data_IF_910583703952
#
_entry.id   IF_910583703952
#
_cell.length_a   1.000
_cell.length_b   1.000
_cell.length_c   1.000
_cell.angle_alpha   90.00
_cell.angle_beta   90.00
_cell.angle_gamma   90.00
#
_symmetry.space_group_name_H-M   'P 1'
#
loop_
_entity.id
_entity.type
_entity.pdbx_description
1 polymer ?
#
# COMPACT_ATOMS: atom_id res chain seq x y z
N UNK A 1 -16.75 -4.32 0.90
CA UNK A 1 -15.87 -4.16 1.99
C UNK A 1 -15.25 -5.29 1.69
N UNK A 2 -13.43 -4.58 1.34
CA UNK A 2 -12.50 -5.40 1.03
C UNK A 2 -11.98 -5.70 2.39
N UNK A 3 -11.45 -5.07 3.29
CA UNK A 3 -11.34 -5.15 4.53
C UNK A 3 -12.01 -5.94 5.10
N UNK A 4 -11.66 -6.28 6.43
CA UNK A 4 -12.62 -6.14 7.79
C UNK A 4 -12.33 -5.02 8.42
N UNK A 5 -13.63 -4.80 9.54
CA UNK A 5 -13.58 -3.08 9.72
C UNK A 5 -12.52 -3.03 11.01
N UNK A 6 -11.81 -4.01 11.71
CA UNK A 6 -11.05 -4.26 12.35
C UNK A 6 -9.70 -3.79 11.69
N UNK A 7 -9.26 -4.05 10.19
CA UNK A 7 -7.92 -3.65 9.98
C UNK A 7 -8.08 -2.08 9.50
N UNK A 8 -9.24 -1.36 8.92
CA UNK A 8 -9.10 -0.61 8.72
C UNK A 8 -9.23 0.56 9.17
N UNK A 9 -9.93 0.37 11.09
CA UNK A 9 -9.54 1.06 11.84
C UNK A 9 -7.63 0.62 12.66
N UNK A 10 -7.44 -0.51 12.67
CA UNK A 10 -6.29 -0.72 12.59
C UNK A 10 -5.06 0.21 11.83
N UNK A 11 -5.41 -0.04 10.63
CA UNK A 11 -4.89 0.90 9.49
C UNK A 11 -4.69 2.27 9.99
N UNK A 12 -5.68 3.14 10.53
CA UNK A 12 -6.18 4.58 10.77
C UNK A 12 -5.45 4.87 12.12
N UNK A 13 -4.86 3.73 13.40
CA UNK A 13 -4.42 3.82 14.38
C UNK A 13 -3.16 3.79 13.81
N UNK A 14 -2.17 3.21 13.03
CA UNK A 14 -0.50 2.96 12.65
C UNK A 14 -0.64 4.43 11.60
N UNK A 15 -1.26 5.39 11.37
CA UNK A 15 -1.24 6.30 10.32
C UNK A 15 -1.50 7.55 11.53
N UNK A 16 -2.35 7.87 12.51
CA UNK A 16 -2.00 8.21 13.61
C UNK A 16 -0.84 8.28 13.90
N UNK A 17 -0.47 7.41 14.50
CA UNK A 17 1.12 7.16 15.13
C UNK A 17 2.25 7.40 14.32
N UNK A 18 2.30 7.40 12.82
CA UNK A 18 3.16 7.78 11.65
C UNK A 18 3.04 9.05 11.57
N UNK A 19 1.86 9.56 11.77
CA UNK A 19 2.01 11.35 11.24
C UNK A 19 2.89 12.24 12.79
N UNK A 20 2.69 11.08 13.92
CA UNK A 20 2.95 12.14 15.30
C UNK A 20 4.63 12.06 15.57
N UNK A 21 4.78 10.37 14.80
CA UNK A 21 6.57 10.60 14.76
C UNK A 21 7.30 11.69 13.56
N UNK A 22 6.28 11.77 12.27
CA UNK A 22 7.15 11.93 11.14
C UNK A 22 6.51 13.50 10.93
N UNK A 23 6.50 14.11 12.18
CA UNK A 23 6.17 15.73 11.79
C UNK A 23 6.74 16.58 10.73
N UNK A 24 6.04 17.52 10.31
CA UNK A 24 6.16 18.42 9.39
C UNK A 24 5.78 18.08 7.81
N UNK A 25 6.51 16.89 7.90
CA UNK A 25 6.20 16.38 6.17
C UNK A 25 5.81 15.18 5.94
N UNK A 26 5.29 14.19 6.55
CA UNK A 26 4.83 13.23 6.84
C UNK A 26 4.49 11.88 5.30
N UNK A 27 3.69 12.57 4.49
CA UNK A 27 3.75 12.45 3.09
C UNK A 27 4.78 12.35 2.47
N UNK A 28 5.76 13.31 2.48
CA UNK A 28 7.51 12.97 1.70
C UNK A 28 8.04 12.14 2.00
N UNK A 29 7.87 11.75 3.53
CA UNK A 29 8.33 10.55 4.39
C UNK A 29 8.08 9.36 3.90
N UNK A 30 6.89 8.78 3.71
CA UNK A 30 6.16 7.49 3.60
C UNK A 30 6.38 7.96 2.19
N UNK A 31 6.72 8.89 0.77
CA UNK A 31 7.08 8.09 -0.75
C UNK A 31 8.78 7.76 -0.37
N UNK A 32 9.54 8.11 0.40
CA UNK A 32 11.11 8.22 1.11
C UNK A 32 11.02 6.38 1.13
N UNK A 33 10.26 6.00 2.14
CA UNK A 33 10.25 5.01 2.58
C UNK A 33 9.23 3.51 1.78
N UNK A 34 8.48 4.14 0.90
CA UNK A 34 8.00 3.22 -0.26
C UNK A 34 8.83 3.23 -1.18
N UNK A 35 10.51 4.04 -1.71
CA UNK A 35 11.52 3.93 -2.43
C UNK A 35 11.97 2.90 -1.81
N UNK A 36 12.40 2.90 -0.52
CA UNK A 36 12.92 2.00 0.24
C UNK A 36 12.98 0.59 0.54
N UNK A 37 11.28 0.02 0.34
CA UNK A 37 10.97 -1.25 0.52
C UNK A 37 10.92 -1.53 -0.77
N UNK A 38 10.72 -0.54 -2.03
CA UNK A 38 10.49 -1.55 -3.58
C UNK A 38 11.98 -1.89 -3.50
N UNK A 39 13.06 -1.06 -3.45
CA UNK A 39 14.29 -1.38 -3.63
C UNK A 39 14.58 -3.15 -2.80
N UNK A 40 14.23 -2.65 -1.80
CA UNK A 40 14.15 -3.96 -0.63
C UNK A 40 13.80 -5.10 -1.27
N UNK A 41 12.68 -4.96 -1.58
CA UNK A 41 12.12 -6.23 -1.90
C UNK A 41 12.49 -6.62 -3.34
N UNK A 42 13.24 -5.87 -4.63
CA UNK A 42 14.15 -6.13 -5.13
C UNK A 42 14.89 -7.24 -5.11
N UNK A 43 15.87 -6.68 -4.09
CA UNK A 43 16.79 -7.00 -3.97
C UNK A 43 16.82 -8.74 -2.85
N UNK A 44 15.61 -8.94 -2.30
CA UNK A 44 15.25 -10.36 -1.66
C UNK A 44 14.73 -11.00 -2.73
N UNK A 45 14.09 -10.37 -3.64
CA UNK A 45 13.36 -11.66 -4.34
C UNK A 45 14.62 -12.26 -5.26
N UNK A 46 15.70 -11.65 -5.66
CA UNK A 46 16.63 -12.16 -6.47
C UNK A 46 17.26 -13.54 -5.82
N UNK A 47 17.33 -13.61 -4.19
CA UNK A 47 17.99 -14.39 -3.36
C UNK A 47 16.98 -15.29 -2.65
N UNK A 48 15.60 -15.30 -3.55
CA UNK A 48 14.32 -15.86 -3.02
C UNK A 48 14.09 -16.13 -1.20
N UNK A 49 14.53 -14.87 -1.10
CA UNK A 49 14.16 -14.91 0.58
C UNK A 49 12.58 -14.38 0.95
N UNK A 50 12.21 -15.32 1.62
CA UNK A 50 10.20 -15.06 2.50
C UNK A 50 10.45 -13.92 2.70
N UNK A 51 11.59 -13.08 3.11
CA UNK A 51 11.40 -12.05 3.86
C UNK A 51 11.03 -10.81 2.58
N UNK A 52 10.75 -11.16 1.40
CA UNK A 52 10.55 -10.33 0.54
C UNK A 52 8.93 -10.20 0.98
N UNK A 53 8.31 -10.88 1.29
CA UNK A 53 6.89 -11.11 1.19
C UNK A 53 6.05 -10.46 2.70
N UNK A 54 7.28 -10.04 3.76
CA UNK A 54 7.04 -9.28 4.75
C UNK A 54 7.81 -7.63 4.23
N UNK A 55 8.21 -7.77 3.48
CA UNK A 55 8.86 -6.20 2.85
C UNK A 55 7.89 -5.81 2.04
N UNK A 56 7.05 -6.80 1.47
CA UNK A 56 6.00 -6.05 0.52
C UNK A 56 4.75 -6.21 0.91
N UNK A 57 4.30 -6.85 2.27
CA UNK A 57 3.39 -6.38 3.18
C UNK A 57 3.16 -5.29 3.75
N UNK A 58 4.48 -4.42 4.25
CA UNK A 58 4.63 -3.16 5.22
C UNK A 58 4.73 -2.48 3.72
N UNK A 59 4.75 -2.57 2.40
CA UNK A 59 5.09 -1.17 1.31
C UNK A 59 3.43 -1.28 1.20
N UNK A 60 2.28 -2.69 0.93
CA UNK A 60 1.10 -2.24 1.09
C UNK A 60 0.54 -1.53 2.49
N UNK A 61 1.18 -1.37 3.41
CA UNK A 61 0.76 -0.49 4.76
C UNK A 61 1.03 0.66 4.47
N UNK A 62 2.28 1.11 4.10
CA UNK A 62 2.43 2.32 3.62
C UNK A 62 1.59 3.07 2.30
N UNK A 63 1.38 2.24 1.23
CA UNK A 63 0.29 2.73 0.32
C UNK A 63 -1.13 2.89 1.05
N UNK A 64 -1.60 2.15 1.59
CA UNK A 64 -2.54 2.78 2.29
C UNK A 64 -2.65 4.07 3.50
N UNK A 65 -1.20 4.28 4.58
CA UNK A 65 -1.27 5.63 4.74
C UNK A 65 -1.35 6.57 3.49
N UNK A 66 -0.83 6.85 2.31
CA UNK A 66 -0.42 7.65 1.69
C UNK A 66 -1.97 8.03 0.96
N UNK A 67 -3.13 6.42 0.79
CA UNK A 67 -4.06 6.92 1.00
C UNK A 67 -5.31 7.73 2.00
N UNK A 68 -4.68 7.65 3.24
CA UNK A 68 -5.62 8.24 4.13
C UNK A 68 -4.97 9.33 4.25
N UNK A 69 -3.67 9.80 3.62
CA UNK A 69 -3.37 10.90 3.81
C UNK A 69 -3.76 12.37 2.70
N UNK A 70 -4.52 11.27 1.87
CA UNK A 70 -5.56 12.29 1.23
C UNK A 70 -6.93 12.32 1.43
N UNK A 71 -7.09 11.58 2.58
CA UNK A 71 -8.66 11.83 3.09
C UNK A 71 -9.37 10.94 2.52
N UNK A 72 -8.98 9.74 2.28
CA UNK A 72 -9.76 8.65 1.07
C UNK A 72 -10.00 7.63 2.28
N UNK A 73 -11.16 6.49 1.76
CA UNK A 73 -11.44 5.56 2.48
C UNK A 73 -10.37 4.69 1.50
N UNK A 74 -9.20 3.70 2.26
CA UNK A 74 -8.11 2.80 1.43
C UNK A 74 -9.43 1.27 1.08
N UNK A 75 -10.77 0.93 1.98
CA UNK A 75 -11.59 -0.06 1.47
C UNK A 75 -12.21 0.77 0.07
N UNK A 76 -12.57 1.83 -0.20
CA UNK A 76 -13.52 1.91 -1.09
C UNK A 76 -12.17 2.57 -2.56
N UNK A 77 -10.87 2.78 -2.42
CA UNK A 77 -10.07 2.96 -3.05
C UNK A 77 -9.81 1.38 -3.99
N UNK A 78 -9.51 0.80 -3.17
CA UNK A 78 -8.71 -0.78 -2.94
C UNK A 78 -10.32 -1.65 -3.97
N UNK A 79 -11.51 -1.53 -4.02
CA UNK A 79 -12.59 -1.60 -4.41
C UNK A 79 -12.37 -0.67 -6.17
N UNK A 80 -12.60 -0.20 -5.87
CA UNK A 80 -12.15 0.86 -7.71
C UNK A 80 -10.76 0.05 -8.20
N UNK A 81 -9.65 -0.35 -7.59
CA UNK A 81 -8.63 -0.46 -8.11
C UNK A 81 -8.58 -2.13 -8.48
N UNK A 82 -9.72 -3.11 -7.61
CA UNK A 82 -10.07 -4.26 -8.46
C UNK A 82 -10.71 -4.33 -9.35
N UNK A 83 -11.80 -3.11 -10.07
CA UNK A 83 -12.70 -3.42 -10.73
C UNK A 83 -11.92 -2.36 -12.22
N UNK A 84 -10.66 -1.50 -11.94
CA UNK A 84 -10.14 -1.30 -13.29
C UNK A 84 -9.09 -2.36 -13.63
N UNK A 85 -8.08 -3.15 -12.26
CA UNK A 85 -7.35 -3.99 -12.89
C UNK A 85 -8.13 -4.87 -13.85
N UNK A 86 -9.09 -5.93 -13.08
CA UNK A 86 -9.74 -6.88 -14.09
C UNK A 86 -10.27 -6.30 -14.83
N UNK A 87 -10.75 -5.39 -15.55
CA UNK A 87 -10.88 -5.16 -16.75
C UNK A 87 -9.82 -4.33 -17.95
N UNK A 88 -8.73 -3.95 -16.76
CA UNK A 88 -7.42 -3.92 -17.86
C UNK A 88 -7.20 -5.40 -17.98
N UNK A 89 -6.67 -6.59 -17.50
CA UNK A 89 -6.24 -7.48 -17.93
C UNK A 89 -7.17 -8.39 -18.40
N UNK A 90 -8.34 -8.08 -18.75
CA UNK A 90 -9.64 -8.61 -19.31
C UNK A 90 -9.42 -7.92 -20.72
N UNK A 91 -8.81 -6.36 -21.07
CA UNK A 91 -9.07 -6.25 -22.50
C UNK A 91 -7.63 -6.88 -22.66
N UNK A 92 -6.38 -6.89 -22.20
CA UNK A 92 -5.20 -7.59 -23.00
C UNK A 92 -5.64 -9.28 -23.08
N UNK A 93 -6.42 -10.00 -22.24
CA UNK A 93 -6.61 -11.28 -22.63
C UNK A 93 -7.15 -11.19 -24.33
N UNK A 94 -8.06 -10.75 -24.15
CA UNK A 94 -8.69 -10.86 -25.35
C UNK A 94 -8.27 -9.46 -27.12
N UNK A 95 -7.01 -9.18 -26.76
CA UNK A 95 -6.41 -8.72 -27.59
C UNK A 95 -6.65 -6.68 -27.95
N UNK A 96 -7.55 -6.64 -26.99
CA UNK A 96 -8.18 -4.97 -26.89
C UNK A 96 -7.06 -4.18 -26.13
#
# INVERSE_FOLDING_TARGET
MVFRKNAVERLKKIHMLSQSVNRGNHRKKLLELVKKHVHEIEQLYKISSPHADIETGDLAILCFELILESKKNPDEIIQQCFERYEKKLRSIKNGL
#
